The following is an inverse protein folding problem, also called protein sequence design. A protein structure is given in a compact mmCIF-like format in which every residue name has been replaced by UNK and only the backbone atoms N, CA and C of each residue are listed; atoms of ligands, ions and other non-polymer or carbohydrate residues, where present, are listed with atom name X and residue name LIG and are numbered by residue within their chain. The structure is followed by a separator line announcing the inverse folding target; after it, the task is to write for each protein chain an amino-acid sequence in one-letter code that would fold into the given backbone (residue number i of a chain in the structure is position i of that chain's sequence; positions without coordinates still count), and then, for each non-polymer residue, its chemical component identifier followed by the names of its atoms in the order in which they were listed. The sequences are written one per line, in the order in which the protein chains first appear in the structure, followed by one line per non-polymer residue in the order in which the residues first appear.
data_IF_907460968577
#
_entry.id   IF_907460968577
#
_cell.length_a   1.000
_cell.length_b   1.000
_cell.length_c   1.000
_cell.angle_alpha   90.00
_cell.angle_beta   90.00
_cell.angle_gamma   90.00
#
_symmetry.space_group_name_H-M   'P 1'
#
loop_
_entity.id
_entity.type
_entity.pdbx_description
1 polymer ?
#
# COMPACT_ATOMS: atom_id res chain seq x y z
N UNK A 1 -56.75 57.51 26.25
CA UNK A 1 -57.84 57.79 26.31
C UNK A 1 -58.71 56.15 25.45
N UNK A 2 -59.24 55.66 26.63
CA UNK A 2 -59.71 54.21 25.60
C UNK A 2 -61.43 54.72 25.06
N UNK A 3 -61.48 53.82 24.15
CA UNK A 3 -62.45 52.40 24.60
C UNK A 3 -62.42 50.72 23.47
N UNK A 4 -62.61 50.27 24.25
CA UNK A 4 -63.39 48.85 24.13
C UNK A 4 -64.29 48.75 23.04
N UNK A 5 -64.21 47.50 22.43
CA UNK A 5 -65.57 46.94 21.81
C UNK A 5 -65.58 45.76 21.65
N UNK A 6 -66.42 44.58 22.55
CA UNK A 6 -66.67 43.13 22.56
C UNK A 6 -67.17 42.83 21.53
N UNK A 7 -67.52 42.06 20.56
CA UNK A 7 -68.42 40.74 20.64
C UNK A 7 -68.05 39.89 19.76
N UNK A 8 -68.39 38.45 20.11
CA UNK A 8 -69.61 37.76 19.93
C UNK A 8 -69.01 36.32 19.01
N UNK A 9 -68.84 34.94 19.95
CA UNK A 9 -69.19 33.62 19.59
C UNK A 9 -70.48 33.36 18.51
N UNK A 10 -70.12 32.69 17.64
CA UNK A 10 -71.06 31.40 17.75
C UNK A 10 -70.88 30.37 17.41
N UNK A 11 -70.92 29.05 18.14
CA UNK A 11 -70.84 27.75 18.31
C UNK A 11 -71.17 27.47 16.77
N UNK A 12 -70.15 26.50 16.34
CA UNK A 12 -70.91 25.09 15.45
C UNK A 12 -70.18 23.93 15.52
N UNK A 13 -71.31 23.30 15.35
CA UNK A 13 -71.36 21.37 16.10
C UNK A 13 -70.05 21.07 14.93
N UNK A 14 -69.56 19.82 16.17
CA UNK A 14 -68.95 18.72 15.41
C UNK A 14 -69.57 17.66 14.23
N UNK A 15 -68.61 17.31 13.64
CA UNK A 15 -69.57 16.33 12.63
C UNK A 15 -67.89 15.51 12.85
N UNK A 16 -67.58 14.05 13.07
CA UNK A 16 -66.93 13.57 13.56
C UNK A 16 -66.19 12.82 11.93
N UNK A 17 -65.06 13.09 12.01
CA UNK A 17 -64.21 12.23 10.89
C UNK A 17 -62.96 11.52 11.55
N UNK A 18 -63.11 10.28 11.46
CA UNK A 18 -61.85 9.46 12.19
C UNK A 18 -61.11 9.62 10.93
N UNK A 19 -59.86 9.99 11.23
CA UNK A 19 -58.85 9.77 10.00
C UNK A 19 -58.18 8.89 10.53
N UNK A 20 -57.90 7.21 10.39
CA UNK A 20 -57.03 6.77 10.57
C UNK A 20 -55.84 6.80 9.74
N UNK A 21 -54.83 7.73 11.00
CA UNK A 21 -53.08 8.03 10.45
C UNK A 21 -52.77 6.12 10.87
N UNK A 22 -52.33 5.84 9.54
CA UNK A 22 -51.17 4.76 9.41
C UNK A 22 -50.19 4.81 9.85
N UNK A 23 -49.86 4.59 10.95
CA UNK A 23 -48.18 4.81 10.99
C UNK A 23 -47.74 4.00 10.39
N UNK A 24 -47.06 4.19 9.18
CA UNK A 24 -45.98 3.45 8.86
C UNK A 24 -44.24 3.34 9.83
N UNK A 25 -44.48 2.55 10.33
CA UNK A 25 -42.94 2.79 10.94
C UNK A 25 -42.11 1.74 10.16
N UNK A 26 -41.03 2.43 8.96
CA UNK A 26 -40.65 1.81 8.41
C UNK A 26 -39.20 1.62 9.38
N UNK A 27 -39.13 0.61 9.61
CA UNK A 27 -37.89 -0.38 10.40
C UNK A 27 -36.94 -0.15 9.14
N UNK A 28 -35.93 0.48 9.85
CA UNK A 28 -34.66 0.94 9.22
C UNK A 28 -34.03 -0.61 9.86
N UNK A 29 -33.81 -1.83 8.76
CA UNK A 29 -32.92 -2.88 8.90
C UNK A 29 -31.71 -2.17 9.01
N UNK A 30 -30.89 -1.57 10.33
CA UNK A 30 -29.53 -1.66 10.31
C UNK A 30 -28.90 -3.09 10.09
N UNK A 31 -28.60 -3.73 8.61
CA UNK A 31 -27.90 -4.54 8.02
C UNK A 31 -26.73 -4.22 9.27
N UNK A 32 -26.24 -5.49 9.95
CA UNK A 32 -24.76 -5.78 10.63
C UNK A 32 -23.62 -5.35 9.82
N UNK A 33 -23.09 -4.36 9.58
CA UNK A 33 -21.52 -4.20 9.13
C UNK A 33 -20.99 -5.46 9.34
N UNK A 34 -21.08 -6.53 8.14
CA UNK A 34 -20.08 -7.51 7.99
C UNK A 34 -18.74 -7.31 8.94
N UNK A 35 -18.06 -7.28 9.76
CA UNK A 35 -16.79 -6.68 10.24
C UNK A 35 -16.02 -7.66 9.63
N UNK A 36 -14.81 -7.32 8.77
CA UNK A 36 -13.88 -7.75 8.07
C UNK A 36 -13.22 -8.62 9.19
N UNK A 37 -12.83 -9.70 8.52
CA UNK A 37 -12.10 -10.75 9.24
C UNK A 37 -10.92 -10.31 10.10
N UNK A 38 -11.11 -10.03 11.23
CA UNK A 38 -9.85 -9.50 11.86
C UNK A 38 -8.31 -9.11 11.20
N UNK A 39 -8.36 -7.79 11.51
CA UNK A 39 -6.95 -7.13 10.92
C UNK A 39 -6.05 -8.52 11.42
N UNK A 40 -5.27 -8.96 10.43
CA UNK A 40 -3.94 -10.11 11.03
C UNK A 40 -3.21 -9.30 11.60
N UNK A 41 -2.56 -9.11 13.21
CA UNK A 41 -1.83 -8.62 13.92
C UNK A 41 -0.94 -9.58 13.94
N UNK A 42 0.29 -9.29 13.84
CA UNK A 42 1.57 -9.68 14.37
C UNK A 42 2.18 -9.36 14.99
N UNK A 43 2.95 -9.83 16.66
CA UNK A 43 3.05 -8.74 17.30
C UNK A 43 4.30 -7.91 16.76
N UNK A 44 4.26 -6.64 16.55
CA UNK A 44 6.10 -5.95 16.66
C UNK A 44 6.86 -6.43 17.43
N UNK A 45 7.92 -6.66 16.69
CA UNK A 45 9.25 -6.54 17.66
C UNK A 45 9.21 -5.05 17.93
N UNK A 46 9.59 -4.74 19.41
CA UNK A 46 10.17 -3.25 20.16
C UNK A 46 11.47 -2.97 19.61
N UNK A 47 12.00 -1.95 19.13
CA UNK A 47 13.18 -1.56 19.27
C UNK A 47 14.12 -1.55 20.29
N UNK A 48 13.36 -1.74 21.24
CA UNK A 48 14.18 -1.75 22.95
C UNK A 48 14.58 -3.33 22.85
N UNK A 49 14.29 -4.39 22.28
CA UNK A 49 14.50 -5.29 22.30
C UNK A 49 16.07 -5.75 21.30
N UNK A 50 16.54 -4.87 20.39
CA UNK A 50 17.30 -5.14 19.81
C UNK A 50 18.38 -5.36 20.48
N UNK A 51 19.59 -6.29 20.70
CA UNK A 51 20.52 -6.95 21.76
C UNK A 51 21.60 -5.50 21.17
N UNK A 52 22.45 -5.31 22.36
CA UNK A 52 23.99 -4.62 22.34
C UNK A 52 24.81 -5.43 21.36
N UNK A 53 25.72 -5.01 20.89
CA UNK A 53 27.00 -5.34 20.01
C UNK A 53 26.88 -5.85 18.82
N UNK A 54 27.46 -6.70 18.19
CA UNK A 54 27.82 -7.00 16.83
C UNK A 54 26.32 -7.25 16.06
N UNK A 55 25.14 -8.20 17.07
CA UNK A 55 24.26 -8.41 16.44
C UNK A 55 23.40 -7.83 16.20
N UNK A 56 22.94 -6.60 17.21
CA UNK A 56 22.13 -5.62 16.94
C UNK A 56 22.66 -4.29 16.23
N UNK A 57 23.87 -3.97 15.66
CA UNK A 57 24.45 -3.32 15.23
C UNK A 57 24.13 -3.48 13.66
N UNK A 58 24.19 -4.76 13.54
CA UNK A 58 23.62 -5.36 12.18
C UNK A 58 22.30 -4.98 12.05
N UNK A 59 21.18 -5.43 12.90
CA UNK A 59 20.05 -5.21 12.64
C UNK A 59 19.24 -3.72 12.80
N UNK A 60 20.42 -3.17 13.34
CA UNK A 60 20.19 -1.12 13.06
C UNK A 60 20.77 -0.94 12.07
N UNK A 61 21.74 -1.04 11.46
CA UNK A 61 22.42 -1.19 10.42
C UNK A 61 21.47 -1.49 8.88
N UNK A 62 20.71 -2.76 9.13
CA UNK A 62 19.76 -3.11 8.03
C UNK A 62 18.64 -2.80 7.99
N UNK A 63 18.20 -1.78 8.93
CA UNK A 63 17.02 -1.24 9.22
C UNK A 63 17.14 0.11 8.49
N UNK A 64 18.25 0.70 8.89
CA UNK A 64 18.75 1.75 8.22
C UNK A 64 18.69 1.85 6.73
N UNK A 65 19.63 1.10 6.30
CA UNK A 65 19.64 0.20 4.45
C UNK A 65 18.22 0.33 3.90
N UNK A 66 17.31 -0.44 4.62
CA UNK A 66 16.29 -0.63 4.52
C UNK A 66 15.14 0.63 4.22
N UNK A 67 15.05 1.40 5.15
CA UNK A 67 14.57 2.64 5.31
C UNK A 67 14.78 4.02 5.00
N UNK A 68 16.17 4.64 4.45
CA UNK A 68 17.13 5.55 3.74
C UNK A 68 18.47 4.53 2.65
N UNK A 69 17.72 3.75 1.93
CA UNK A 69 18.53 2.93 1.04
C UNK A 69 19.02 3.88 -0.31
N UNK A 70 18.76 5.06 -0.52
CA UNK A 70 19.11 5.78 -1.34
C UNK A 70 20.34 6.54 -0.63
N UNK A 71 20.60 6.99 0.18
CA UNK A 71 21.69 7.48 0.94
C UNK A 71 22.62 6.57 1.38
N UNK A 72 22.46 5.52 1.55
CA UNK A 72 23.29 4.43 2.22
C UNK A 72 23.85 3.81 1.20
N UNK A 73 23.24 3.32 0.06
CA UNK A 73 23.39 2.38 -0.98
C UNK A 73 23.48 3.18 -2.25
N UNK A 74 23.93 4.61 -2.66
CA UNK A 74 24.08 5.30 -3.78
C UNK A 74 24.74 4.56 -4.66
N UNK A 75 25.51 3.67 -4.89
CA UNK A 75 25.88 2.98 -5.99
C UNK A 75 25.07 2.05 -6.22
N UNK A 76 24.24 1.77 -5.86
CA UNK A 76 23.13 0.39 -5.96
C UNK A 76 21.34 0.98 -5.76
N UNK A 77 21.48 1.97 -6.01
CA UNK A 77 20.12 3.12 -6.39
C UNK A 77 20.46 3.79 -7.55
N UNK A 78 19.69 3.66 -8.75
CA UNK A 78 19.29 4.36 -9.33
C UNK A 78 18.11 5.39 -10.29
N UNK A 79 18.06 5.53 -8.77
CA UNK A 79 16.74 6.60 -8.74
C UNK A 79 16.63 7.59 -7.11
N UNK A 80 15.50 7.89 -6.87
CA UNK A 80 15.92 8.37 -5.58
C UNK A 80 15.01 8.06 -4.62
N UNK A 81 14.54 6.45 -5.03
CA UNK A 81 13.77 5.34 -3.91
C UNK A 81 14.31 4.87 -2.72
N UNK A 82 13.28 4.69 -1.49
CA UNK A 82 13.73 3.62 -0.53
C UNK A 82 12.87 2.33 -0.77
N UNK A 83 13.38 1.46 -0.29
CA UNK A 83 12.93 0.17 -0.49
C UNK A 83 11.68 0.22 0.96
N UNK A 84 11.47 1.23 1.82
CA UNK A 84 10.67 1.66 2.07
C UNK A 84 9.56 2.34 1.91
N UNK A 85 8.90 3.30 0.37
CA UNK A 85 8.52 3.67 -0.17
C UNK A 85 7.13 2.67 -0.66
N UNK A 86 7.40 1.58 -0.44
CA UNK A 86 6.79 -0.01 -1.38
C UNK A 86 6.52 -0.60 -0.01
N UNK A 87 7.37 -0.74 0.84
CA UNK A 87 7.55 -1.56 1.94
C UNK A 87 6.74 -0.77 3.62
N UNK A 88 5.34 -0.47 3.54
CA UNK A 88 5.85 0.60 4.26
C UNK A 88 5.59 0.37 5.98
N UNK A 89 5.82 1.23 7.04
CA UNK A 89 6.12 0.89 8.33
C UNK A 89 7.70 0.41 8.36
N UNK A 90 8.37 0.72 7.45
CA UNK A 90 9.64 0.12 7.77
C UNK A 90 9.12 -1.38 7.56
N UNK A 91 8.64 -2.21 6.85
CA UNK A 91 8.67 -3.63 6.45
C UNK A 91 7.23 -4.41 7.58
N UNK A 92 6.58 -3.41 8.15
CA UNK A 92 5.93 -3.81 9.60
C UNK A 92 4.12 -3.76 8.90
N UNK A 93 3.98 -3.06 7.92
CA UNK A 93 2.75 -2.76 7.12
C UNK A 93 1.98 -4.06 6.71
N UNK A 94 1.31 -4.92 7.32
CA UNK A 94 0.09 -5.66 6.95
C UNK A 94 -0.12 -5.24 5.38
N UNK A 95 -0.13 -6.21 4.16
CA UNK A 95 -0.27 -6.10 3.12
C UNK A 95 -0.12 -5.07 2.21
N UNK A 96 1.23 -4.13 2.14
CA UNK A 96 2.21 -3.54 1.91
C UNK A 96 3.58 -4.32 1.62
N UNK A 97 3.34 -5.50 1.76
CA UNK A 97 4.34 -6.45 1.18
C UNK A 97 5.13 -6.57 2.24
N UNK A 98 4.72 -6.59 3.60
CA UNK A 98 5.79 -6.68 4.83
C UNK A 98 6.96 -7.89 4.38
N UNK A 99 8.15 -7.30 5.40
CA UNK A 99 9.61 -7.62 5.30
C UNK A 99 9.34 -8.94 6.97
N UNK A 100 8.26 -8.93 7.59
CA UNK A 100 7.98 -10.13 8.50
C UNK A 100 7.89 -10.96 8.26
N UNK A 101 8.06 -12.36 9.02
CA UNK A 101 8.09 -13.44 8.30
C UNK A 101 8.95 -13.98 7.21
N UNK A 102 9.34 -13.34 6.19
CA UNK A 102 10.32 -13.67 4.99
C UNK A 102 11.39 -14.33 5.21
N UNK A 103 12.37 -14.24 6.50
CA UNK A 103 12.92 -15.20 7.14
C UNK A 103 12.70 -16.51 6.41
N UNK A 104 11.62 -17.29 6.98
CA UNK A 104 10.97 -18.68 7.04
C UNK A 104 10.13 -18.89 5.78
N UNK A 105 10.10 -18.10 4.80
CA UNK A 105 9.39 -18.06 3.55
C UNK A 105 10.11 -18.62 2.27
N UNK A 106 11.57 -18.12 2.66
CA UNK A 106 12.31 -18.32 1.14
C UNK A 106 13.60 -19.79 1.39
N UNK A 107 13.68 -20.83 0.44
CA UNK A 107 13.90 -20.24 -0.50
C UNK A 107 12.10 -20.24 -1.55
N UNK A 108 12.01 -19.60 -2.55
CA UNK A 108 10.57 -19.32 -3.10
C UNK A 108 10.62 -19.83 -4.48
N UNK A 109 9.51 -20.51 -4.99
CA UNK A 109 9.29 -20.67 -6.39
C UNK A 109 8.72 -19.05 -6.99
N UNK A 110 9.13 -18.64 -7.61
CA UNK A 110 8.59 -17.26 -8.64
C UNK A 110 8.63 -17.76 -9.99
N UNK A 111 6.97 -17.41 -10.35
CA UNK A 111 6.57 -18.09 -11.73
C UNK A 111 7.51 -16.79 -12.59
N UNK A 112 7.52 -15.02 -12.05
CA UNK A 112 7.81 -14.57 -13.26
C UNK A 112 9.55 -14.86 -13.56
N UNK A 113 10.63 -15.77 -12.65
CA UNK A 113 11.71 -16.00 -13.26
C UNK A 113 12.06 -17.33 -13.50
N UNK A 114 10.58 -18.29 -13.58
CA UNK A 114 10.88 -19.84 -13.94
C UNK A 114 12.00 -21.01 -12.76
N UNK A 115 11.73 -20.52 -11.96
CA UNK A 115 13.17 -20.88 -11.01
C UNK A 115 12.82 -20.62 -8.86
N UNK A 116 12.83 -21.13 -8.24
CA UNK A 116 13.28 -21.36 -6.56
C UNK A 116 14.48 -19.82 -7.01
N UNK A 117 14.24 -18.86 -5.97
CA UNK A 117 14.75 -17.90 -5.61
C UNK A 117 15.09 -18.12 -4.21
N UNK A 118 16.32 -16.81 -3.75
CA UNK A 118 16.75 -17.24 -2.02
C UNK A 118 16.17 -15.46 -1.77
N UNK A 119 16.39 -15.25 -0.87
CA UNK A 119 15.41 -13.94 -0.06
C UNK A 119 16.35 -12.88 -0.69
N UNK A 120 17.97 -13.46 -0.66
CA UNK A 120 19.45 -12.28 -1.62
C UNK A 120 18.47 -12.03 -2.77
N UNK A 121 18.11 -12.83 -3.40
CA UNK A 121 18.14 -12.57 -5.19
C UNK A 121 17.02 -11.94 -5.03
N UNK A 122 16.01 -11.93 -4.06
CA UNK A 122 14.57 -11.36 -3.94
C UNK A 122 14.73 -9.70 -3.93
N UNK A 123 15.87 -9.40 -2.77
CA UNK A 123 16.32 -8.08 -2.37
C UNK A 123 16.86 -7.36 -3.67
N UNK A 124 17.83 -8.31 -4.60
CA UNK A 124 18.46 -7.90 -5.52
C UNK A 124 17.80 -7.58 -6.87
N UNK A 125 16.76 -8.18 -7.00
CA UNK A 125 15.37 -7.90 -7.71
C UNK A 125 14.83 -7.11 -7.74
N UNK A 126 14.71 -6.25 -6.24
CA UNK A 126 13.98 -5.02 -6.09
C UNK A 126 15.30 -3.74 -6.33
N UNK A 127 16.23 -4.07 -5.98
CA UNK A 127 17.30 -3.08 -6.49
C UNK A 127 17.72 -2.90 -8.19
N UNK A 128 17.32 -4.06 -8.74
CA UNK A 128 17.63 -3.67 -10.24
C UNK A 128 16.38 -3.20 -10.53
N UNK A 129 15.37 -3.55 -10.43
CA UNK A 129 13.93 -3.42 -10.67
C UNK A 129 12.98 -2.59 -10.33
N UNK A 130 13.24 -1.93 -8.84
CA UNK A 130 12.36 -0.87 -8.38
C UNK A 130 13.58 0.24 -8.26
N UNK A 131 14.77 0.15 -8.13
CA UNK A 131 15.45 1.29 -7.45
C UNK A 131 16.59 1.44 -9.08
N UNK A 132 16.04 0.57 -9.98
CA UNK A 132 16.86 0.96 -11.61
C UNK A 132 18.62 0.66 -11.11
N UNK A 133 18.67 0.32 -9.99
CA UNK A 133 20.50 -0.19 -9.67
C UNK A 133 20.65 -1.37 -10.07
N UNK A 134 21.78 -1.75 -8.99
CA UNK A 134 22.57 -2.84 -8.97
C UNK A 134 22.45 -3.68 -8.11
N UNK A 135 22.41 -5.38 -8.61
CA UNK A 135 22.43 -6.13 -7.22
C UNK A 135 23.83 -5.83 -6.27
N UNK A 136 23.56 -6.09 -4.77
CA UNK A 136 24.63 -6.31 -4.04
C UNK A 136 25.23 -7.99 -3.86
N UNK A 137 26.29 -8.00 -3.81
CA UNK A 137 26.85 -9.43 -3.19
C UNK A 137 25.89 -9.82 -2.17
N UNK A 138 26.22 -11.19 -2.66
CA UNK A 138 25.24 -11.49 -1.36
C UNK A 138 25.89 -11.97 0.21
N UNK A 139 27.41 -12.22 0.01
CA UNK A 139 27.90 -11.88 1.26
C UNK A 139 28.20 -10.63 1.76
N UNK A 140 27.86 -9.69 1.25
CA UNK A 140 28.29 -7.76 1.11
C UNK A 140 27.84 -7.89 3.19
N UNK A 141 28.09 -7.07 3.76
CA UNK A 141 27.67 -6.46 4.85
C UNK A 141 26.34 -6.29 4.77
N UNK A 142 26.57 -5.78 3.56
CA UNK A 142 25.18 -4.65 3.38
C UNK A 142 23.70 -5.51 3.33
N UNK A 143 23.79 -6.63 2.52
CA UNK A 143 22.55 -7.50 2.50
C UNK A 143 22.82 -8.67 3.71
N UNK A 144 23.95 -8.52 4.60
CA UNK A 144 23.79 -9.52 5.67
C UNK A 144 23.00 -8.43 6.92
N UNK A 145 23.11 -7.62 7.04
CA UNK A 145 22.19 -6.34 7.89
C UNK A 145 20.67 -6.38 7.50
N UNK A 146 20.52 -5.92 5.88
CA UNK A 146 19.39 -6.36 5.67
C UNK A 146 18.68 -7.82 6.43
N UNK A 147 19.35 -8.38 5.87
CA UNK A 147 18.39 -10.00 6.35
C UNK A 147 18.75 -10.05 7.62
N UNK A 148 19.35 -9.94 8.52
CA UNK A 148 18.94 -9.56 10.56
C UNK A 148 18.51 -8.87 10.66
N UNK A 149 17.74 -7.72 9.71
CA UNK A 149 17.09 -6.86 10.62
C UNK A 149 15.29 -7.76 10.31
N UNK A 150 15.21 -8.43 8.96
CA UNK A 150 14.64 -9.34 8.48
C UNK A 150 13.76 -10.32 9.05
N UNK A 151 15.31 -10.71 10.01
CA UNK A 151 15.03 -12.11 10.67
C UNK A 151 14.43 -11.03 12.32
N UNK A 152 15.09 -10.42 12.67
CA UNK A 152 14.83 -9.82 14.08
C UNK A 152 13.37 -9.42 13.83
N UNK A 153 12.80 -9.14 12.71
CA UNK A 153 11.47 -8.65 13.02
C UNK A 153 10.55 -9.97 12.24
N UNK A 154 11.27 -10.87 12.13
CA UNK A 154 10.77 -12.48 12.18
C UNK A 154 10.58 -13.39 13.75
N UNK A 155 10.96 -12.40 14.86
CA UNK A 155 11.55 -13.38 16.08
C UNK A 155 10.24 -14.68 16.29
N UNK A 156 8.80 -13.41 16.25
CA UNK A 156 7.60 -14.26 16.77
C UNK A 156 7.22 -15.02 15.88
N UNK A 157 7.31 -15.29 14.20
CA UNK A 157 6.85 -15.90 13.24
C UNK A 157 7.51 -17.71 13.07
N UNK A 158 6.96 -18.73 13.44
CA UNK A 158 7.11 -19.66 13.28
C UNK A 158 7.83 -20.23 11.77
N UNK A 159 8.79 -20.58 11.23
CA UNK A 159 9.19 -21.35 10.21
C UNK A 159 8.16 -22.34 9.51
N UNK A 160 7.68 -21.77 7.93
CA UNK A 160 6.69 -22.90 7.41
C UNK A 160 5.07 -22.41 7.96
N UNK A 161 4.99 -21.52 8.79
CA UNK A 161 3.93 -20.81 9.16
C UNK A 161 2.94 -20.19 8.41
N UNK A 162 1.45 -19.65 8.23
CA UNK A 162 1.33 -18.66 6.79
C UNK A 162 1.69 -17.50 7.76
N UNK A 163 2.19 -16.34 6.85
CA UNK A 163 1.83 -15.13 6.76
C UNK A 163 1.10 -14.11 7.20
N UNK A 164 0.77 -13.59 8.03
CA UNK A 164 -0.40 -12.91 7.90
C UNK A 164 -0.72 -12.03 7.37
N UNK A 165 -1.53 -10.99 6.65
CA UNK A 165 -0.89 -10.02 5.87
C UNK A 165 0.17 -10.17 4.82
N UNK A 166 0.87 -11.04 4.57
CA UNK A 166 2.07 -10.80 3.15
C UNK A 166 1.70 -10.89 2.14
N UNK A 167 2.54 -9.99 1.42
CA UNK A 167 2.03 -9.62 0.43
C UNK A 167 1.28 -8.05 0.04
N UNK A 168 -0.08 -8.26 -0.88
CA UNK A 168 -0.61 -7.42 -1.30
C UNK A 168 -1.90 -8.29 -0.69
N UNK A 169 -3.27 -7.35 -0.89
CA UNK A 169 -4.14 -7.92 -0.62
C UNK A 169 -4.88 -8.75 -2.46
N UNK A 170 -5.94 -9.50 -2.10
CA UNK A 170 -6.12 -10.17 -3.34
C UNK A 170 -7.29 -9.15 -4.27
N UNK A 171 -7.31 -8.93 -5.16
CA UNK A 171 -7.89 -7.96 -5.48
C UNK A 171 -8.62 -8.76 -7.07
N UNK A 172 -9.65 -8.85 -7.14
CA UNK A 172 -10.66 -9.28 -8.52
C UNK A 172 -9.44 -9.12 -9.84
N UNK A 173 -9.30 -10.00 -10.41
CA UNK A 173 -8.55 -9.46 -11.91
C UNK A 173 -9.62 -9.36 -13.02
N UNK A 174 -10.71 -9.41 -13.00
CA UNK A 174 -11.90 -9.68 -13.39
C UNK A 174 -12.25 -8.29 -13.73
N UNK A 175 -12.09 -7.43 -13.13
CA UNK A 175 -12.50 -5.54 -13.08
C UNK A 175 -11.50 -5.35 -14.20
N UNK A 176 -12.25 -4.73 -14.87
CA UNK A 176 -11.60 -3.80 -16.25
C UNK A 176 -11.23 -2.46 -15.88
N UNK A 177 -10.14 -2.31 -16.17
CA UNK A 177 -9.43 -0.90 -15.77
C UNK A 177 -10.09 0.10 -17.29
N UNK A 178 -10.24 1.27 -16.50
CA UNK A 178 -10.87 2.37 -17.40
C UNK A 178 -9.67 3.74 -17.07
N UNK A 179 -8.71 3.69 -18.05
CA UNK A 179 -7.58 4.72 -17.45
C UNK A 179 -8.25 6.40 -17.36
N UNK A 180 -9.44 6.61 -18.28
CA UNK A 180 -10.03 7.90 -18.02
C UNK A 180 -10.53 7.99 -16.70
N UNK A 181 -11.46 7.04 -16.08
CA UNK A 181 -11.29 7.13 -14.68
C UNK A 181 -10.88 7.04 -14.16
N UNK A 182 -9.43 6.70 -14.18
CA UNK A 182 -8.27 6.38 -13.27
C UNK A 182 -7.36 7.54 -13.36
N UNK A 183 -7.43 8.41 -14.52
CA UNK A 183 -6.95 9.48 -14.49
C UNK A 183 -7.68 10.83 -13.82
N UNK A 184 -8.80 10.46 -13.48
CA UNK A 184 -9.84 11.50 -12.78
C UNK A 184 -9.98 11.42 -11.12
N UNK A 185 -9.98 10.23 -10.91
CA UNK A 185 -9.62 9.55 -9.69
C UNK A 185 -8.01 10.25 -9.39
N UNK A 186 -6.79 10.26 -10.23
CA UNK A 186 -5.59 10.36 -9.89
C UNK A 186 -5.30 11.73 -9.67
N UNK A 187 -6.07 12.65 -10.24
CA UNK A 187 -6.25 13.88 -10.17
C UNK A 187 -6.79 14.74 -8.96
N UNK A 188 -7.52 13.90 -8.37
CA UNK A 188 -8.62 13.91 -7.28
C UNK A 188 -8.10 13.65 -6.08
N UNK A 189 -7.37 12.37 -6.13
CA UNK A 189 -6.48 11.51 -5.00
C UNK A 189 -5.47 10.94 -4.74
N UNK A 190 -4.74 11.32 -5.54
CA UNK A 190 -3.13 11.17 -6.10
C UNK A 190 -2.00 12.17 -5.86
N UNK A 191 -2.90 13.29 -6.96
CA UNK A 191 -1.95 14.15 -7.54
C UNK A 191 -0.97 14.78 -6.62
N UNK A 192 -2.33 15.53 -5.18
CA UNK A 192 -1.47 16.12 -4.42
C UNK A 192 -0.31 15.75 -3.74
N UNK A 193 0.18 14.13 -3.36
CA UNK A 193 0.87 14.11 -3.35
C UNK A 193 1.99 13.74 -3.99
N UNK A 194 1.75 12.90 -5.25
CA UNK A 194 2.67 12.28 -6.25
C UNK A 194 3.01 13.08 -7.66
N UNK A 195 2.62 14.51 -7.38
CA UNK A 195 2.64 15.20 -8.47
C UNK A 195 1.46 14.94 -9.64
N UNK A 196 1.44 16.31 -10.41
CA UNK A 196 0.00 16.35 -11.28
C UNK A 196 0.44 15.25 -12.64
N UNK A 197 2.14 14.89 -13.00
CA UNK A 197 2.92 14.39 -13.57
C UNK A 197 3.61 12.87 -13.14
N UNK A 198 2.84 13.03 -11.97
CA UNK A 198 3.16 11.48 -11.34
C UNK A 198 5.20 11.50 -11.33
N UNK A 199 5.47 12.68 -10.98
CA UNK A 199 7.03 13.14 -11.14
C UNK A 199 7.27 13.33 -9.41
N UNK A 200 6.34 12.91 -8.34
CA UNK A 200 6.59 12.72 -6.63
C UNK A 200 7.15 14.22 -6.44
N UNK A 201 7.27 14.37 -5.09
CA UNK A 201 7.47 15.33 -4.63
C UNK A 201 9.30 14.80 -3.91
N UNK A 202 9.78 15.80 -4.02
CA UNK A 202 11.54 15.54 -3.95
C UNK A 202 11.95 16.23 -2.19
N UNK A 203 12.83 15.61 -2.06
CA UNK A 203 13.06 15.83 0.04
C UNK A 203 14.66 16.79 -0.17
N UNK A 204 14.80 17.10 -1.15
CA UNK A 204 15.64 17.84 -1.42
C UNK A 204 17.08 17.62 -0.63
N UNK A 205 17.38 16.36 -0.79
CA UNK A 205 18.45 15.57 -0.42
C UNK A 205 19.16 14.43 -1.26
N UNK A 206 18.01 14.05 -2.60
CA UNK A 206 18.34 13.52 -3.40
C UNK A 206 17.12 12.19 -3.24
N UNK A 207 16.37 12.02 -2.55
CA UNK A 207 15.29 10.93 -2.26
C UNK A 207 14.08 12.06 -2.36
N UNK A 208 13.16 12.13 -1.74
CA UNK A 208 11.57 12.00 -1.92
C UNK A 208 10.60 12.08 -0.74
N UNK A 209 9.91 12.84 -0.44
CA UNK A 209 8.79 12.59 0.45
C UNK A 209 7.82 12.03 0.14
N UNK A 210 7.37 12.41 -1.39
CA UNK A 210 6.18 11.48 -1.95
C UNK A 210 6.83 10.78 -3.26
N UNK A 211 6.57 9.25 -3.31
CA UNK A 211 7.71 8.99 -4.59
C UNK A 211 6.71 9.12 -5.85
N UNK A 212 7.91 9.23 -7.09
CA UNK A 212 7.62 9.42 -8.56
C UNK A 212 7.00 7.92 -8.71
N UNK A 213 5.74 8.10 -9.53
CA UNK A 213 4.72 6.98 -9.75
C UNK A 213 5.38 6.71 -11.04
N UNK A 214 5.69 7.25 -12.10
CA UNK A 214 6.27 7.57 -13.56
C UNK A 214 7.77 8.07 -13.84
N UNK A 215 8.33 8.45 -14.93
CA UNK A 215 8.73 9.18 -15.60
C UNK A 215 10.04 8.49 -14.99
N UNK A 216 11.38 9.45 -15.67
CA UNK A 216 12.63 8.68 -15.56
C UNK A 216 13.07 8.35 -13.87
N UNK A 217 12.47 8.66 -12.88
CA UNK A 217 12.82 8.51 -11.48
C UNK A 217 12.11 7.34 -10.94
N UNK A 218 11.28 6.81 -11.48
CA UNK A 218 10.36 6.06 -10.87
C UNK A 218 10.71 4.96 -11.23
N UNK A 219 10.12 3.78 -10.87
CA UNK A 219 10.58 1.98 -10.71
C UNK A 219 10.35 2.03 -12.39
N UNK A 220 10.98 0.71 -12.73
CA UNK A 220 11.77 0.36 -14.35
C UNK A 220 10.05 -0.57 -14.64
N UNK A 221 10.37 -0.82 -15.74
CA UNK A 221 9.12 -1.56 -16.72
C UNK A 221 8.80 -3.03 -15.52
N UNK A 222 10.40 -3.76 -15.08
CA UNK A 222 10.66 -4.80 -14.52
C UNK A 222 9.75 -5.00 -13.39
N UNK A 223 9.47 -4.07 -12.28
CA UNK A 223 9.18 -3.99 -11.13
C UNK A 223 7.97 -4.47 -10.80
N UNK A 224 7.51 -4.97 -9.75
CA UNK A 224 6.73 -5.87 -9.19
C UNK A 224 4.90 -4.71 -9.31
N UNK A 225 5.45 -3.28 -9.15
CA UNK A 225 4.45 -2.20 -9.21
C UNK A 225 4.07 -1.64 -10.51
N UNK A 226 5.04 -1.71 -11.31
CA UNK A 226 4.97 -1.56 -13.03
C UNK A 226 3.19 -2.84 -13.78
N UNK A 227 3.04 -3.38 -12.39
CA UNK A 227 2.15 -4.64 -12.89
C UNK A 227 0.82 -3.92 -11.92
N UNK A 228 0.22 -3.67 -13.38
CA UNK A 228 -1.48 -3.12 -13.17
C UNK A 228 -2.14 -4.04 -11.81
N UNK A 229 -2.55 -5.36 -11.70
CA UNK A 229 -3.23 -5.58 -10.53
C UNK A 229 -2.18 -5.71 -9.47
N UNK A 230 -1.38 -5.61 -9.52
CA UNK A 230 0.00 -5.90 -8.27
C UNK A 230 0.00 -4.38 -7.25
N UNK A 231 -0.17 -3.24 -8.74
CA UNK A 231 0.08 -1.93 -8.02
C UNK A 231 -2.14 -1.60 -7.72
N UNK A 232 -3.05 -1.89 -8.37
CA UNK A 232 -4.01 -2.12 -7.91
C UNK A 232 -4.49 -2.46 -6.48
N UNK A 233 -3.63 -3.58 -5.82
CA UNK A 233 -4.15 -4.32 -4.94
C UNK A 233 -3.49 -3.70 -3.18
N UNK A 234 -2.04 -3.04 -3.78
CA UNK A 234 -1.19 -1.74 -3.14
C UNK A 234 -1.59 -1.11 -2.92
N UNK A 235 -2.93 -0.13 -3.82
CA UNK A 235 -3.50 1.13 -3.62
C UNK A 235 -4.87 0.63 -3.09
N UNK A 236 -5.65 -0.24 -3.31
CA UNK A 236 -6.55 -0.78 -2.39
C UNK A 236 -6.60 -0.39 -1.05
N UNK A 237 -5.81 -1.09 -0.59
CA UNK A 237 -5.08 -0.99 0.68
C UNK A 237 -4.78 -0.28 1.59
N UNK A 238 -3.62 0.48 0.49
CA UNK A 238 -2.30 1.45 1.58
C UNK A 238 -2.66 2.67 1.10
N UNK A 239 -3.64 3.25 -0.03
CA UNK A 239 -3.77 4.72 -0.86
C UNK A 239 -4.90 5.11 -0.65
N UNK A 240 -5.15 6.32 -0.47
CA UNK A 240 -4.15 7.17 0.02
C UNK A 240 -3.49 7.19 1.43
N UNK A 241 -2.42 7.59 1.69
CA UNK A 241 -1.71 7.48 2.99
C UNK A 241 -2.97 8.27 3.83
N UNK A 242 -2.72 8.03 5.13
CA UNK A 242 -3.89 8.76 5.59
C UNK A 242 -5.22 8.45 5.49
N UNK A 243 -5.84 7.41 4.32
CA UNK A 243 -7.48 7.12 3.77
C UNK A 243 -7.40 5.98 3.43
N UNK A 244 -6.23 4.94 4.08
CA UNK A 244 -5.96 3.78 3.79
C UNK A 244 -7.58 2.99 3.29
N UNK A 245 -8.00 1.67 2.67
CA UNK A 245 -9.24 1.84 2.13
C UNK A 245 -10.62 2.28 2.06
N UNK A 246 -9.83 3.59 1.74
CA UNK A 246 -11.00 4.41 1.22
C UNK A 246 -11.87 4.41 -0.18
N UNK A 247 -11.17 3.83 -1.57
CA UNK A 247 -10.93 3.83 -2.68
C UNK A 247 -12.01 2.09 -2.80
N UNK A 248 -12.73 2.29 -3.74
CA UNK A 248 -13.58 0.76 -4.38
C UNK A 248 -12.45 0.06 -4.92
N UNK A 249 -12.69 -1.18 -5.44
CA UNK A 249 -11.93 -1.93 -5.83
C UNK A 249 -11.62 -1.67 -7.82
N UNK A 250 -12.79 -1.62 -7.67
CA UNK A 250 -12.79 -0.93 -9.02
C UNK A 250 -11.80 0.50 -9.45
N UNK A 251 -12.16 0.98 -8.34
CA UNK A 251 -11.79 2.58 -8.75
C UNK A 251 -9.73 2.48 -7.99
N UNK A 252 -9.21 1.55 -7.19
CA UNK A 252 -8.17 0.96 -7.43
C UNK A 252 -7.60 0.48 -8.73
N UNK A 253 -8.06 -0.37 -9.46
CA UNK A 253 -7.89 -0.95 -10.91
C UNK A 253 -8.01 0.21 -11.79
N UNK A 254 -8.59 1.04 -12.11
CA UNK A 254 -8.97 2.03 -12.85
C UNK A 254 -7.71 2.95 -12.99
N UNK A 255 -7.41 3.62 -11.49
CA UNK A 255 -6.25 4.22 -11.06
C UNK A 255 -5.10 3.93 -11.45
N UNK A 256 -4.75 2.50 -11.00
CA UNK A 256 -3.25 1.49 -11.36
C UNK A 256 -3.15 1.19 -12.97
N UNK A 257 -4.59 1.58 -13.77
CA UNK A 257 -4.47 1.27 -15.26
C UNK A 257 -3.95 2.35 -15.51
N UNK A 258 -4.42 3.69 -15.08
CA UNK A 258 -3.72 4.75 -15.41
C UNK A 258 -2.40 5.01 -15.54
N UNK A 259 -1.66 4.90 -14.40
CA UNK A 259 -0.44 5.41 -13.85
C UNK A 259 0.53 4.27 -14.18
N UNK A 260 0.18 2.88 -14.54
CA UNK A 260 1.46 1.78 -15.17
C UNK A 260 1.22 2.15 -16.51
N UNK A 261 0.80 2.65 -16.96
CA UNK A 261 0.53 2.91 -18.45
C UNK A 261 1.63 3.61 -19.39
N UNK A 262 2.05 5.03 -17.79
CA UNK A 262 2.98 6.04 -18.26
C UNK A 262 4.04 5.75 -18.30
N UNK A 263 5.21 6.63 -18.92
CA UNK A 263 6.37 5.94 -19.34
C UNK A 263 7.16 6.24 -18.32
N UNK A 264 8.06 4.94 -18.18
CA UNK A 264 8.79 4.77 -17.11
C UNK A 264 10.37 4.16 -17.88
N UNK A 265 11.30 4.04 -17.18
CA UNK A 265 12.89 3.69 -17.24
C UNK A 265 12.76 1.94 -17.80
N UNK A 266 13.27 1.28 -18.97
CA UNK A 266 13.64 0.20 -19.41
C UNK A 266 13.95 -0.43 -18.31
N UNK A 267 13.68 -1.74 -18.84
CA UNK A 267 14.87 -2.62 -17.82
C UNK A 267 14.46 -4.23 -18.88
N UNK A 268 15.48 -4.24 -19.71
CA UNK A 268 15.96 -4.89 -20.96
C UNK A 268 16.22 -6.76 -20.68
N UNK A 269 16.10 -6.84 -19.14
CA UNK A 269 16.35 -8.39 -18.79
C UNK A 269 14.85 -8.66 -18.70
N UNK A 270 13.89 -8.15 -18.47
CA UNK A 270 12.30 -8.22 -18.67
C UNK A 270 12.41 -8.98 -19.85
N UNK A 271 12.81 -9.60 -20.84
CA UNK A 271 12.53 -10.25 -21.98
C UNK A 271 12.90 -11.85 -21.39
N UNK A 272 13.42 -12.09 -20.16
CA UNK A 272 13.72 -13.51 -19.48
C UNK A 272 12.33 -13.61 -19.03
N UNK A 273 11.82 -12.64 -18.31
CA UNK A 273 10.31 -13.12 -17.22
C UNK A 273 9.25 -13.58 -18.32
N UNK A 274 8.97 -14.65 -17.06
CA UNK A 274 7.65 -15.25 -18.19
C UNK A 274 8.33 -16.48 -18.94
N UNK A 275 9.29 -17.36 -18.05
CA UNK A 275 10.06 -18.02 -19.60
C UNK A 275 8.90 -19.64 -19.92
N UNK A 276 7.92 -19.51 -19.08
CA UNK A 276 6.59 -20.64 -19.50
C UNK A 276 5.42 -20.04 -19.80
#
# INVERSE_FOLDING_TARGET
MTPSSVFNSPSCRATGARVLLSMLMTVLMCAPALAEPDAVVYKLQDESTIPSGPEGDAIRLGKMLLTDTRRKLPQHVGNGLNCSNCHLGAGTQPHASPWVGLIGAFPEYRARSGKLISLQERINDCLERSMNGKALAFDSVEMNAMMSYMRWLSADIAPGKPIPGRGFVKIDTRLKPDASRGEKIYAAKCAACHGAEGQGVPDGAGGYVFPPLWGKDAFNVGAGMARHFTAAAFVLKNMPVGQAGSLSAQEAVDVAGYFTQQPRPDFPASVKDWPN
#
